data_IF_243180804389
#
_entry.id   IF_243180804389
#
_cell.length_a   1.000
_cell.length_b   1.000
_cell.length_c   1.000
_cell.angle_alpha   90.00
_cell.angle_beta   90.00
_cell.angle_gamma   90.00
#
_symmetry.space_group_name_H-M   'P 1'
#
loop_
_entity.id
_entity.type
_entity.pdbx_description
1 polymer ?
#
# COMPACT_ATOMS: atom_id res chain seq x y z
N UNK A 1 27.02 -0.42 -7.81
CA UNK A 1 25.79 -0.32 -7.15
C UNK A 1 24.74 0.24 -8.12
N UNK A 2 23.93 -0.92 -8.82
CA UNK A 2 23.12 -0.37 -9.82
C UNK A 2 21.85 0.81 -8.72
N UNK A 3 21.86 1.97 -9.18
CA UNK A 3 20.92 2.71 -8.26
C UNK A 3 19.53 2.24 -7.91
N UNK A 4 19.32 2.05 -7.09
CA UNK A 4 18.19 1.92 -6.59
C UNK A 4 16.79 2.30 -7.14
N UNK A 5 16.26 2.16 -8.53
CA UNK A 5 15.81 2.44 -8.97
C UNK A 5 14.50 1.40 -9.19
N UNK A 6 14.13 1.09 -8.84
CA UNK A 6 13.20 -0.21 -8.90
C UNK A 6 12.28 0.35 -10.15
N UNK A 7 12.46 -0.72 -11.52
CA UNK A 7 11.66 -0.54 -13.06
C UNK A 7 11.11 -1.76 -13.16
N UNK A 8 10.39 -1.72 -14.29
CA UNK A 8 9.18 -3.18 -14.72
C UNK A 8 9.78 -3.97 -14.98
N UNK A 9 11.05 -4.13 -15.16
CA UNK A 9 11.43 -5.49 -15.67
C UNK A 9 12.16 -5.80 -14.01
N UNK A 10 12.35 -5.42 -12.98
CA UNK A 10 13.05 -6.13 -11.63
C UNK A 10 11.51 -6.82 -11.39
N UNK A 11 10.53 -5.88 -11.57
CA UNK A 11 8.92 -6.08 -11.26
C UNK A 11 8.57 -7.23 -11.59
N UNK A 12 8.78 -7.58 -13.12
CA UNK A 12 8.76 -8.57 -13.66
C UNK A 12 9.63 -10.33 -13.45
N UNK A 13 10.87 -10.10 -12.88
CA UNK A 13 11.89 -10.92 -12.23
C UNK A 13 11.42 -11.02 -11.03
N UNK A 14 10.92 -10.31 -10.43
CA UNK A 14 9.89 -10.65 -9.22
C UNK A 14 8.95 -11.19 -9.11
N UNK A 15 7.58 -11.26 -9.96
CA UNK A 15 6.39 -11.65 -9.90
C UNK A 15 6.67 -13.26 -10.20
N UNK A 16 8.08 -13.24 -11.65
CA UNK A 16 8.32 -14.68 -12.53
C UNK A 16 8.75 -15.30 -10.66
N UNK A 17 9.28 -15.00 -10.11
CA UNK A 17 9.92 -15.89 -8.87
C UNK A 17 8.88 -15.97 -8.16
N UNK A 18 8.00 -15.24 -7.95
CA UNK A 18 6.81 -15.80 -6.94
C UNK A 18 5.82 -16.92 -7.75
N UNK A 19 5.64 -17.19 -8.96
CA UNK A 19 4.55 -17.62 -9.68
C UNK A 19 6.08 -19.05 -9.56
N UNK A 20 7.00 -19.14 -9.46
CA UNK A 20 8.18 -20.04 -9.33
C UNK A 20 7.86 -20.76 -8.14
N UNK A 21 7.45 -20.24 -7.32
CA UNK A 21 7.17 -21.15 -5.76
C UNK A 21 6.26 -21.40 -5.94
N UNK A 22 5.36 -21.78 -6.66
CA UNK A 22 3.63 -22.39 -6.94
C UNK A 22 2.68 -21.88 -6.00
N UNK A 23 1.57 -22.03 -5.54
CA UNK A 23 -0.08 -21.53 -4.98
C UNK A 23 0.64 -21.65 -3.53
N UNK A 24 1.29 -20.40 -2.94
CA UNK A 24 1.58 -19.97 -1.86
C UNK A 24 0.18 -20.63 -0.97
N UNK A 25 -0.87 -20.86 -1.12
CA UNK A 25 -1.96 -22.18 -0.70
C UNK A 25 -1.09 -22.81 -0.01
N UNK A 26 -0.42 -23.99 -0.72
CA UNK A 26 0.00 -25.03 -0.22
C UNK A 26 1.04 -24.57 0.95
N UNK A 27 2.00 -23.55 0.59
CA UNK A 27 2.97 -23.51 1.79
C UNK A 27 2.03 -23.03 3.05
N UNK A 28 1.08 -22.07 2.85
CA UNK A 28 -0.17 -21.14 3.72
C UNK A 28 -0.65 -22.21 4.87
N UNK A 29 -1.09 -23.55 4.01
CA UNK A 29 -1.70 -24.47 4.43
C UNK A 29 -1.05 -25.08 5.47
N UNK A 30 0.31 -25.66 5.13
CA UNK A 30 1.50 -25.72 6.53
C UNK A 30 2.00 -25.38 7.17
N UNK A 31 1.36 -23.87 7.24
CA UNK A 31 1.97 -22.94 9.10
C UNK A 31 0.72 -23.39 9.39
N UNK A 32 0.55 -23.86 10.72
CA UNK A 32 -0.47 -23.72 11.74
C UNK A 32 -0.48 -22.19 12.31
N UNK A 33 -1.92 -22.07 12.13
CA UNK A 33 -2.37 -20.93 12.80
C UNK A 33 -2.36 -19.74 11.73
N UNK A 34 -1.95 -19.98 10.27
CA UNK A 34 -2.08 -18.97 9.29
C UNK A 34 -3.15 -19.07 8.20
N UNK A 35 -4.00 -20.24 8.47
CA UNK A 35 -4.66 -20.97 7.26
C UNK A 35 -5.94 -20.00 7.11
N UNK A 36 -6.28 -19.49 8.15
CA UNK A 36 -7.38 -18.78 8.72
C UNK A 36 -7.66 -17.06 8.15
N UNK A 37 -6.49 -16.60 8.00
CA UNK A 37 -6.77 -15.09 7.44
C UNK A 37 -6.80 -15.16 6.43
N UNK A 38 -8.17 -14.13 5.97
CA UNK A 38 -8.31 -13.51 4.71
C UNK A 38 -7.48 -12.75 4.05
N UNK A 39 -6.60 -12.11 4.58
CA UNK A 39 -5.57 -10.91 4.17
C UNK A 39 -4.65 -12.19 2.89
N UNK A 40 -4.46 -13.24 3.55
CA UNK A 40 -3.83 -14.20 2.78
C UNK A 40 -4.01 -14.85 1.85
N UNK A 41 -5.22 -15.35 1.80
CA UNK A 41 -6.32 -16.22 0.66
C UNK A 41 -6.59 -15.37 -0.38
N UNK A 42 -6.46 -14.05 -0.62
CA UNK A 42 -6.80 -13.16 -1.60
C UNK A 42 -5.32 -12.81 -2.64
N UNK A 43 -4.51 -13.30 -2.32
CA UNK A 43 -3.10 -13.70 -2.98
C UNK A 43 -3.24 -14.81 -3.48
N UNK A 44 -4.07 -14.94 -4.57
CA UNK A 44 -4.17 -15.85 -5.67
C UNK A 44 -3.82 -15.31 -6.79
N UNK A 45 -2.52 -15.50 -7.09
CA UNK A 45 -1.37 -14.78 -8.31
C UNK A 45 -2.33 -16.17 -9.36
N UNK A 46 -2.52 -15.88 -10.15
CA UNK A 46 -3.33 -16.75 -11.46
C UNK A 46 -2.13 -16.46 -12.52
N UNK A 47 -1.62 -18.19 -12.83
CA UNK A 47 -0.65 -17.86 -14.14
C UNK A 47 -1.43 -17.26 -15.25
N UNK A 48 -2.62 -17.05 -15.68
CA UNK A 48 -3.20 -16.19 -17.00
C UNK A 48 -2.53 -14.59 -16.67
N UNK A 49 -2.83 -14.28 -15.52
CA UNK A 49 -2.26 -12.89 -14.93
C UNK A 49 -1.43 -12.69 -15.03
N UNK A 50 -0.39 -13.24 -14.28
CA UNK A 50 0.85 -13.48 -14.77
C UNK A 50 1.42 -13.09 -16.42
N UNK A 51 1.10 -14.07 -17.56
CA UNK A 51 1.05 -14.04 -18.81
C UNK A 51 0.53 -12.31 -19.36
N UNK A 52 -0.63 -12.41 -18.94
CA UNK A 52 -1.04 -10.70 -19.32
C UNK A 52 -0.41 -9.54 -18.66
N UNK A 53 0.13 -9.71 -17.41
CA UNK A 53 0.99 -8.87 -17.18
C UNK A 53 2.19 -9.02 -17.69
N UNK A 54 3.37 -9.96 -18.06
CA UNK A 54 4.42 -10.06 -19.06
C UNK A 54 3.74 -9.43 -20.10
N UNK A 55 2.67 -9.62 -20.98
CA UNK A 55 2.21 -9.63 -22.39
C UNK A 55 2.21 -7.47 -22.00
N UNK A 56 1.68 -7.11 -21.41
CA UNK A 56 1.81 -5.29 -21.09
C UNK A 56 3.19 -4.72 -20.94
N UNK A 57 4.10 -5.50 -20.18
CA UNK A 57 5.59 -5.04 -19.79
C UNK A 57 6.59 -5.73 -21.52
N UNK A 58 6.11 -6.08 -21.98
CA UNK A 58 6.72 -6.42 -23.14
C UNK A 58 6.18 -5.20 -24.42
N UNK A 59 5.08 -5.17 -24.16
CA UNK A 59 4.83 -3.77 -25.44
C UNK A 59 5.33 -2.70 -24.77
N UNK A 60 5.69 -2.17 -23.59
CA UNK A 60 6.91 -1.28 -23.28
C UNK A 60 8.18 -0.61 -23.98
N UNK A 61 8.41 0.35 -24.47
CA UNK A 61 9.30 0.61 -24.58
C UNK A 61 10.64 0.54 -23.96
N UNK A 62 11.80 0.07 -24.12
CA UNK A 62 12.99 0.42 -23.11
C UNK A 62 13.22 1.71 -22.02
N UNK A 63 12.71 2.92 -22.77
CA UNK A 63 12.57 3.85 -21.88
C UNK A 63 11.60 4.25 -20.61
N UNK A 64 10.26 3.59 -21.63
CA UNK A 64 9.03 3.10 -20.58
C UNK A 64 8.91 2.84 -19.16
N UNK A 65 9.90 1.42 -19.37
CA UNK A 65 10.21 0.34 -18.73
C UNK A 65 11.26 0.61 -17.58
N UNK A 66 12.42 1.33 -17.54
CA UNK A 66 13.34 2.04 -17.12
C UNK A 66 12.57 2.78 -16.19
N UNK A 67 11.84 3.90 -16.96
CA UNK A 67 11.19 5.14 -16.19
C UNK A 67 9.59 5.40 -16.14
N UNK A 68 8.70 4.83 -14.86
CA UNK A 68 7.42 4.59 -15.39
C UNK A 68 6.97 6.02 -15.88
N UNK A 69 7.61 6.86 -14.99
CA UNK A 69 6.77 8.43 -14.80
C UNK A 69 6.96 9.49 -15.90
N UNK A 70 7.47 8.09 -17.01
CA UNK A 70 6.61 8.58 -19.15
C UNK A 70 6.05 8.04 -19.67
N UNK A 71 4.80 7.42 -18.62
CA UNK A 71 3.51 6.49 -19.11
C UNK A 71 2.26 7.67 -19.14
N UNK A 72 2.40 8.33 -20.02
CA UNK A 72 1.48 10.02 -20.68
C UNK A 72 0.02 8.47 -21.14
N UNK A 73 -1.11 9.20 -21.02
CA UNK A 73 -2.00 8.75 -21.40
C UNK A 73 -2.26 7.75 -22.73
N UNK A 74 -1.85 8.45 -23.68
CA UNK A 74 -1.55 8.39 -25.20
C UNK A 74 -0.96 6.87 -25.37
N UNK A 75 0.48 6.92 -24.42
CA UNK A 75 1.28 5.60 -24.26
C UNK A 75 0.61 4.35 -23.71
N UNK A 76 0.28 4.73 -22.41
CA UNK A 76 -1.05 3.47 -22.10
C UNK A 76 -1.74 3.09 -22.87
N UNK A 77 -2.48 3.65 -23.87
CA UNK A 77 -3.74 3.18 -25.24
C UNK A 77 -2.65 2.54 -26.26
N UNK A 78 -1.55 3.10 -26.92
CA UNK A 78 -0.71 2.14 -26.95
C UNK A 78 -0.06 0.32 -26.89
N UNK A 79 0.40 0.80 -25.21
CA UNK A 79 0.49 -0.43 -24.73
C UNK A 79 -0.25 -1.05 -24.42
N UNK A 80 -1.65 -0.98 -23.96
CA UNK A 80 -3.22 -1.46 -24.10
C UNK A 80 -3.70 -2.25 -25.44
N UNK A 81 -3.16 -1.71 -26.54
CA UNK A 81 -3.17 -1.89 -27.87
C UNK A 81 -2.47 -3.15 -28.58
N UNK A 82 -1.12 -3.04 -27.71
CA UNK A 82 0.12 -3.92 -28.03
C UNK A 82 0.22 -5.12 -27.44
N UNK A 83 -0.56 -5.08 -26.53
CA UNK A 83 -0.66 -6.25 -25.31
C UNK A 83 -2.24 -6.88 -25.57
N UNK A 84 -3.31 -6.73 -26.03
CA UNK A 84 -4.00 -7.07 -26.70
C UNK A 84 -5.28 -6.77 -24.86
N UNK A 85 -4.73 -6.14 -23.82
CA UNK A 85 -5.61 -5.68 -23.05
C UNK A 85 -6.29 -4.83 -22.82
N UNK A 86 -7.32 -4.24 -22.21
CA UNK A 86 -8.06 -3.45 -21.69
C UNK A 86 -7.37 -2.24 -20.59
N UNK A 87 -7.46 -0.73 -21.32
CA UNK A 87 -6.79 0.07 -20.79
C UNK A 87 -7.11 0.03 -18.98
N UNK A 88 -7.81 -0.46 -18.78
CA UNK A 88 -8.77 -0.31 -17.05
C UNK A 88 -7.39 -1.17 -16.79
N UNK A 89 -6.94 -2.08 -17.24
CA UNK A 89 -6.06 -3.51 -16.66
C UNK A 89 -4.53 -2.68 -16.77
N UNK A 90 -4.04 -1.79 -17.96
CA UNK A 90 -2.77 -1.59 -17.74
C UNK A 90 -3.03 -0.27 -17.04
N UNK A 91 -3.79 0.45 -16.06
CA UNK A 91 -3.74 1.24 -15.62
C UNK A 91 -3.84 1.04 -14.06
N UNK A 92 -4.27 -0.56 -13.83
CA UNK A 92 -4.56 -1.02 -12.76
C UNK A 92 -2.86 -1.80 -12.28
N UNK A 93 -2.35 -2.12 -13.29
CA UNK A 93 -0.98 -2.54 -13.73
C UNK A 93 -0.08 -1.47 -12.91
N UNK A 94 -0.23 -0.60 -13.51
CA UNK A 94 0.76 0.87 -13.28
C UNK A 94 0.69 1.08 -11.79
N UNK A 95 -0.46 1.11 -11.15
CA UNK A 95 -1.05 1.66 -10.39
C UNK A 95 -0.25 0.33 -8.76
N UNK A 96 -0.52 -0.97 -9.36
CA UNK A 96 0.44 -1.50 -8.73
C UNK A 96 1.71 -1.92 -8.52
N UNK A 97 2.25 -1.27 -9.51
CA UNK A 97 3.40 -1.11 -9.63
C UNK A 97 4.11 0.06 -8.81
N UNK A 98 3.31 1.36 -8.87
CA UNK A 98 3.78 2.50 -8.43
C UNK A 98 3.53 2.60 -6.93
N UNK A 99 2.93 1.13 -5.90
CA UNK A 99 2.58 1.18 -4.74
C UNK A 99 3.47 0.21 -4.32
N UNK A 100 4.30 -0.47 -5.27
CA UNK A 100 5.18 -1.59 -4.90
C UNK A 100 6.70 -0.68 -4.59
N UNK A 101 6.94 0.19 -5.99
CA UNK A 101 7.95 1.26 -6.04
C UNK A 101 8.03 2.05 -4.81
N UNK A 102 6.47 2.69 -4.45
CA UNK A 102 6.47 3.49 -3.16
C UNK A 102 7.01 2.61 -2.08
N UNK A 103 6.55 1.41 -1.61
CA UNK A 103 7.09 0.53 -0.60
C UNK A 103 8.44 0.33 -0.59
N UNK A 104 8.96 0.16 -1.55
CA UNK A 104 10.38 -0.09 -2.03
C UNK A 104 11.62 0.47 -1.64
N UNK A 105 11.18 1.76 -2.17
CA UNK A 105 12.01 3.65 -1.85
C UNK A 105 11.51 3.53 -0.39
N UNK A 106 10.56 3.05 0.66
CA UNK A 106 10.60 3.35 1.51
C UNK A 106 11.23 2.92 2.93
N UNK A 107 11.39 1.20 2.22
CA UNK A 107 12.38 0.14 2.83
C UNK A 107 14.18 0.65 2.81
N UNK A 108 14.49 1.19 1.39
CA UNK A 108 15.29 1.14 0.70
C UNK A 108 16.20 2.55 0.88
N UNK A 109 15.00 3.72 1.66
CA UNK A 109 15.62 5.07 2.10
C UNK A 109 15.46 4.58 3.38
N UNK A 110 15.70 3.30 4.04
CA UNK A 110 15.73 3.12 5.75
C UNK A 110 14.76 4.25 6.68
N UNK A 111 13.60 4.72 5.93
CA UNK A 111 12.84 5.76 6.86
C UNK A 111 11.76 5.13 7.25
N UNK A 112 12.32 4.82 8.51
CA UNK A 112 11.00 4.71 9.95
C UNK A 112 9.96 5.64 10.09
N UNK A 113 10.31 6.88 9.45
CA UNK A 113 9.08 7.62 10.31
C UNK A 113 7.82 7.34 9.01
N UNK A 114 8.33 6.79 8.25
CA UNK A 114 6.63 6.81 6.95
C UNK A 114 5.64 4.78 7.94
N UNK A 115 6.87 3.87 8.49
CA UNK A 115 5.86 2.75 9.82
C UNK A 115 5.44 3.69 10.67
N UNK A 116 6.15 4.84 11.12
CA UNK A 116 5.59 5.51 12.70
C UNK A 116 4.69 6.41 12.10
N UNK A 117 4.56 7.06 11.08
CA UNK A 117 2.94 7.41 10.75
C UNK A 117 1.77 6.30 10.34
N UNK A 118 2.18 5.41 9.41
CA UNK A 118 1.36 4.57 9.17
C UNK A 118 1.03 3.56 10.50
N UNK A 119 2.07 3.66 11.40
CA UNK A 119 1.36 2.81 12.59
C UNK A 119 0.62 3.73 13.98
N UNK A 120 0.94 5.02 13.49
CA UNK A 120 0.44 6.38 14.12
C UNK A 120 -1.14 6.36 13.74
N UNK A 121 -0.94 6.54 12.28
CA UNK A 121 -2.46 6.77 11.51
C UNK A 121 -3.20 5.04 11.75
N UNK A 122 -2.81 3.99 12.16
CA UNK A 122 -3.49 2.50 12.16
C UNK A 122 -4.03 2.61 13.71
N UNK A 123 -3.52 3.69 14.45
CA UNK A 123 -3.91 3.39 16.05
C UNK A 123 -3.17 2.29 17.00
N UNK A 124 -1.97 1.79 16.61
CA UNK A 124 -1.66 0.42 17.07
C UNK A 124 -0.03 0.83 17.59
N UNK A 125 -0.11 2.33 18.41
CA UNK A 125 0.99 2.28 18.63
C UNK A 125 0.61 2.80 20.81
N UNK A 126 0.97 1.58 21.44
CA UNK A 126 0.92 2.17 22.74
C UNK A 126 0.69 2.83 23.52
N UNK A 127 0.42 3.49 24.39
CA UNK A 127 0.95 3.95 25.52
C UNK A 127 1.51 5.55 25.70
N UNK A 128 0.67 6.45 26.25
CA UNK A 128 1.25 7.79 26.24
C UNK A 128 2.19 8.53 25.31
N UNK A 129 1.55 9.32 24.48
CA UNK A 129 2.71 10.46 24.08
C UNK A 129 1.45 11.62 23.34
N UNK A 130 1.37 12.79 24.08
CA UNK A 130 0.23 14.20 23.34
C UNK A 130 0.74 14.26 21.94
N UNK A 131 -0.01 14.30 21.17
CA UNK A 131 0.24 14.46 19.21
C UNK A 131 -1.29 14.26 18.86
N UNK A 132 -1.51 15.09 19.10
CA UNK A 132 -1.83 16.02 17.55
C UNK A 132 -2.76 15.52 16.26
N UNK A 133 -4.14 15.53 16.74
CA UNK A 133 -4.55 15.09 15.74
C UNK A 133 -6.28 16.10 16.11
N UNK A 134 -7.28 16.83 15.02
CA UNK A 134 -8.06 17.50 15.12
C UNK A 134 -9.30 16.74 16.22
N UNK A 135 -8.87 15.27 16.78
CA UNK A 135 -9.76 14.53 17.31
C UNK A 135 -9.45 14.83 18.40
N UNK A 136 -8.03 14.62 19.26
CA UNK A 136 -7.45 15.37 20.75
C UNK A 136 -8.11 16.88 20.59
N UNK A 137 -7.62 17.82 19.84
CA UNK A 137 -8.61 19.15 20.19
C UNK A 137 -9.70 19.13 20.60
N UNK A 138 -10.55 18.25 19.77
CA UNK A 138 -12.45 18.72 20.25
C UNK A 138 -12.17 18.03 21.57
N UNK A 139 -11.50 16.79 21.93
CA UNK A 139 -11.54 15.84 23.09
C UNK A 139 -11.32 16.61 24.40
N UNK A 140 -10.15 17.69 24.07
CA UNK A 140 -10.14 18.28 25.29
C UNK A 140 -10.57 19.88 24.93
N UNK A 141 -11.32 20.65 24.36
CA UNK A 141 -11.90 21.57 24.38
C UNK A 141 -14.00 20.97 25.21
N UNK A 142 -14.51 19.91 24.76
CA UNK A 142 -15.60 19.10 25.55
C UNK A 142 -15.29 18.74 26.72
N UNK A 143 -13.76 18.17 27.64
CA UNK A 143 -13.41 17.99 28.81
C UNK A 143 -13.38 19.31 29.50
N UNK A 144 -12.76 20.51 28.93
CA UNK A 144 -13.04 21.69 29.28
C UNK A 144 -14.05 22.27 29.73
N UNK A 145 -15.06 21.88 29.23
CA UNK A 145 -16.50 22.98 28.80
C UNK A 145 -17.18 21.68 30.09
N UNK A 146 -17.36 20.34 29.66
CA UNK A 146 -17.62 19.32 30.74
C UNK A 146 -17.59 20.46 32.41
N UNK A 147 -15.91 19.85 32.68
CA UNK A 147 -15.41 20.42 34.20
C UNK A 147 -15.64 21.75 34.33
N UNK A 148 -16.23 23.00 33.57
CA UNK A 148 -16.81 24.12 33.79
C UNK A 148 -18.36 24.00 34.03
N UNK A 149 -18.92 23.04 33.68
CA UNK A 149 -20.66 22.73 34.04
C UNK A 149 -20.37 22.00 35.23
N UNK A 150 -20.01 21.11 35.28
CA UNK A 150 -19.89 20.32 36.95
C UNK A 150 -19.53 21.04 37.65
N UNK A 151 -18.48 21.84 37.55
CA UNK A 151 -17.92 23.39 39.01
C UNK A 151 -19.43 24.62 39.10
N UNK A 152 -20.31 24.58 37.56
CA UNK A 152 -21.34 25.54 38.00
C UNK A 152 -22.42 24.88 38.83
N UNK A 153 -22.96 23.78 38.19
CA UNK A 153 -23.84 23.04 39.02
C UNK A 153 -23.29 22.78 40.40
N UNK A 154 -22.32 22.22 40.81
CA UNK A 154 -21.76 22.05 42.83
C UNK A 154 -21.79 23.53 43.12
N UNK A 155 -21.28 24.57 42.54
CA UNK A 155 -22.14 25.64 43.06
C UNK A 155 -23.21 26.33 43.06
N UNK A 156 -24.29 25.81 42.25
CA UNK A 156 -25.59 25.87 42.60
C UNK A 156 -26.19 24.86 43.33
N UNK A 157 -25.88 23.72 43.77
CA UNK A 157 -26.22 22.97 44.79
C UNK A 157 -25.36 23.10 46.44
N UNK A 158 -24.90 24.24 46.26
CA UNK A 158 -24.35 24.90 47.67
C UNK A 158 -24.83 26.01 47.86
N UNK A 159 -25.70 26.60 47.37
CA UNK A 159 -26.54 27.43 48.02
C UNK A 159 -28.32 27.47 47.78
#
# INVERSE_FOLDING_TARGET
MKSSTFDFNDFLDQMQQVQNMGPMEDLIKMIPGMANNPALKNVQIDPKDMEHLKAIVYSMTKAERENPDLLSPSRRRRIAAGSGRPIVEVNRMIKQFNEMKKMMGQVLNGNVNGMEQMMGAMGMGGGNGAGGGLQGKMANVAMKQMARRVKKNKKKRSK
#
